data_IF_484451803006
#
_entry.id   IF_484451803006
#
_cell.length_a   1.000
_cell.length_b   1.000
_cell.length_c   1.000
_cell.angle_alpha   90.00
_cell.angle_beta   90.00
_cell.angle_gamma   90.00
#
_symmetry.space_group_name_H-M   'P 1'
#
loop_
_entity.id
_entity.type
_entity.pdbx_description
1 polymer ?
#
# COMPACT_ATOMS: atom_id res chain seq x y z
N UNK A 1 74.39 30.06 4.04
CA UNK A 1 74.35 29.02 4.79
C UNK A 1 72.75 28.21 3.75
N UNK A 2 73.56 27.14 2.98
CA UNK A 2 71.89 26.34 2.02
C UNK A 2 71.16 26.31 2.56
N UNK A 3 69.91 26.66 1.88
CA UNK A 3 68.41 25.86 1.84
C UNK A 3 69.19 24.40 1.36
N UNK A 4 68.85 23.50 2.09
CA UNK A 4 68.02 21.91 1.86
C UNK A 4 67.14 21.79 1.44
N UNK A 5 67.33 22.05 0.02
CA UNK A 5 66.12 21.39 -0.62
C UNK A 5 66.11 20.05 -0.24
N UNK A 6 65.57 19.24 0.02
CA UNK A 6 64.44 18.09 0.53
C UNK A 6 64.64 17.13 -0.78
N UNK A 7 65.15 16.66 -1.74
CA UNK A 7 65.30 16.30 -2.72
C UNK A 7 64.31 14.83 -2.20
N UNK A 8 63.47 14.99 -2.56
CA UNK A 8 62.47 13.53 -2.30
C UNK A 8 62.97 12.95 -3.91
N UNK A 9 63.01 11.87 -3.70
CA UNK A 9 63.35 11.09 -5.02
C UNK A 9 62.05 10.43 -6.14
N UNK A 10 61.66 11.65 -7.10
CA UNK A 10 60.88 11.41 -8.29
C UNK A 10 60.28 10.17 -8.48
N UNK A 11 60.91 9.00 -7.91
CA UNK A 11 60.80 7.35 -7.60
C UNK A 11 59.46 7.33 -6.63
N UNK A 12 60.16 8.01 -5.10
CA UNK A 12 58.98 7.95 -3.99
C UNK A 12 57.89 8.83 -4.09
N UNK A 13 57.73 10.19 -5.43
CA UNK A 13 56.48 10.71 -5.17
C UNK A 13 55.73 9.56 -5.84
N UNK A 14 56.34 9.20 -7.39
CA UNK A 14 55.27 7.84 -8.02
C UNK A 14 55.18 6.88 -7.18
N UNK A 15 55.89 6.35 -6.09
CA UNK A 15 55.08 5.38 -5.31
C UNK A 15 54.27 5.62 -4.52
N UNK A 16 54.11 6.95 -3.79
CA UNK A 16 53.61 7.30 -2.59
C UNK A 16 51.97 7.93 -3.65
N UNK A 17 51.62 8.28 -5.15
CA UNK A 17 50.62 8.57 -5.73
C UNK A 17 49.99 7.08 -6.38
N UNK A 18 50.97 5.97 -6.72
CA UNK A 18 50.36 4.62 -6.74
C UNK A 18 49.50 3.90 -5.38
N UNK A 19 50.17 4.20 -4.15
CA UNK A 19 49.71 3.63 -2.91
C UNK A 19 48.53 4.70 -2.49
N UNK A 20 48.22 6.24 -2.74
CA UNK A 20 47.34 6.68 -2.66
C UNK A 20 46.31 6.01 -3.57
N UNK A 21 46.57 6.15 -4.44
CA UNK A 21 45.82 6.01 -5.87
C UNK A 21 45.03 4.25 -5.62
N UNK A 22 45.74 3.72 -4.88
CA UNK A 22 45.57 2.19 -4.46
C UNK A 22 44.34 1.86 -3.10
N UNK A 23 44.73 2.92 -2.29
CA UNK A 23 43.90 3.09 -1.22
C UNK A 23 42.42 3.74 -1.46
N UNK A 24 42.17 4.53 -2.50
CA UNK A 24 41.38 5.13 -3.14
C UNK A 24 40.62 3.98 -3.96
N UNK A 25 41.24 3.53 -4.83
CA UNK A 25 40.66 2.20 -5.53
C UNK A 25 39.72 1.16 -4.38
N UNK A 26 40.72 0.91 -3.48
CA UNK A 26 40.51 0.00 -2.40
C UNK A 26 39.15 0.59 -2.24
N UNK A 27 39.02 1.67 -1.54
CA UNK A 27 38.14 2.44 -0.98
C UNK A 27 36.58 2.53 -1.60
N UNK A 28 36.42 3.02 -2.88
CA UNK A 28 35.69 2.67 -3.84
C UNK A 28 35.19 1.15 -4.40
N UNK A 29 35.73 0.46 -4.41
CA UNK A 29 35.79 -1.05 -4.52
C UNK A 29 34.97 -1.27 -2.89
N UNK A 30 35.07 -1.16 -1.76
CA UNK A 30 34.50 -1.28 -0.77
C UNK A 30 33.16 -0.61 -0.78
N UNK A 31 33.02 0.84 -0.95
CA UNK A 31 31.50 1.11 -0.94
C UNK A 31 30.81 0.49 -2.20
N UNK A 32 31.26 0.34 -3.42
CA UNK A 32 30.86 -0.39 -4.67
C UNK A 32 30.03 -1.58 -3.94
N UNK A 33 31.01 -2.48 -3.21
CA UNK A 33 30.48 -3.59 -2.74
C UNK A 33 29.26 -3.57 -1.32
N UNK A 34 29.24 -2.86 -0.97
CA UNK A 34 28.48 -2.27 0.31
C UNK A 34 27.30 -2.02 -0.37
N UNK A 35 27.28 -1.17 -1.39
CA UNK A 35 25.85 -0.48 -1.90
C UNK A 35 25.17 -1.56 -2.91
N UNK A 36 25.79 -2.48 -3.24
CA UNK A 36 25.37 -3.54 -4.03
C UNK A 36 25.06 -4.42 -3.20
N UNK A 37 24.77 -4.95 -1.79
CA UNK A 37 24.80 -6.04 -0.65
C UNK A 37 23.20 -4.92 -0.38
N UNK A 38 23.28 -3.68 0.59
CA UNK A 38 22.52 -3.23 0.55
C UNK A 38 21.21 -3.42 -0.87
N UNK A 39 21.64 -2.86 -1.74
CA UNK A 39 20.52 -3.03 -2.58
C UNK A 39 20.27 -4.43 -3.40
N UNK A 40 20.97 -5.19 -2.94
CA UNK A 40 20.55 -6.65 -3.37
C UNK A 40 19.25 -7.06 -2.32
N UNK A 41 20.19 -7.23 -1.00
CA UNK A 41 19.79 -7.83 -0.29
C UNK A 41 18.49 -6.96 0.82
N UNK A 42 19.03 -5.90 0.83
CA UNK A 42 17.83 -5.10 1.97
C UNK A 42 16.51 -4.80 0.95
N UNK A 43 17.13 -4.07 -0.57
CA UNK A 43 15.67 -3.61 -1.08
C UNK A 43 15.20 -4.47 -1.78
N UNK A 44 15.80 -5.98 -2.12
CA UNK A 44 15.28 -7.12 -2.43
C UNK A 44 14.68 -8.08 -1.63
N UNK A 45 14.88 -7.66 0.09
CA UNK A 45 13.93 -8.44 1.14
C UNK A 45 12.62 -7.60 1.54
N UNK A 46 13.01 -6.05 1.38
CA UNK A 46 12.03 -5.50 1.35
C UNK A 46 11.01 -5.36 0.01
N UNK A 47 11.42 -5.70 -1.18
CA UNK A 47 10.38 -5.93 -2.45
C UNK A 47 9.98 -7.56 -2.46
N UNK A 48 10.33 -8.28 -1.84
CA UNK A 48 10.04 -9.96 -1.59
C UNK A 48 8.98 -9.87 -0.69
N UNK A 49 8.97 -8.73 0.67
CA UNK A 49 8.24 -8.72 1.99
C UNK A 49 6.83 -8.25 1.21
N UNK A 50 6.71 -6.93 0.85
CA UNK A 50 5.60 -6.60 -0.58
C UNK A 50 5.24 -6.80 -1.22
N UNK A 51 5.73 -8.23 -1.81
CA UNK A 51 4.96 -8.57 -3.01
C UNK A 51 4.33 -10.10 -2.10
N UNK A 52 4.93 -10.36 -0.93
CA UNK A 52 3.54 -11.23 0.03
C UNK A 52 2.46 -10.70 0.41
N UNK A 53 2.52 -9.04 0.72
CA UNK A 53 1.14 -8.72 1.18
C UNK A 53 0.71 -8.42 0.29
N UNK A 54 1.26 -7.89 -1.07
CA UNK A 54 0.39 -7.49 -2.29
C UNK A 54 -0.72 -8.67 -2.42
N UNK A 55 -0.32 -10.27 -2.44
CA UNK A 55 -0.63 -11.27 -2.78
C UNK A 55 -1.37 -11.56 -1.93
N UNK A 56 -1.21 -11.50 -0.19
CA UNK A 56 -2.83 -11.66 1.01
C UNK A 56 -3.61 -10.30 0.44
N UNK A 57 -3.28 -9.32 0.21
CA UNK A 57 -4.44 -7.74 -0.06
C UNK A 57 -5.13 -9.05 -1.40
N UNK A 58 -4.80 -9.12 -2.68
CA UNK A 58 -5.26 -10.13 -3.73
C UNK A 58 -6.03 -11.20 -3.51
N UNK A 59 -6.00 -11.52 -2.11
CA UNK A 59 -6.62 -12.74 -2.12
C UNK A 59 -7.61 -12.33 -0.96
N UNK A 60 -7.92 -11.26 -0.07
CA UNK A 60 -8.50 -11.07 0.38
C UNK A 60 -9.70 -9.85 -0.09
N UNK A 61 -9.22 -9.22 -1.31
CA UNK A 61 -10.10 -8.69 -2.65
C UNK A 61 -11.12 -9.47 -3.15
N UNK A 62 -10.58 -10.70 -3.40
CA UNK A 62 -11.19 -11.95 -4.15
C UNK A 62 -12.62 -12.70 -3.21
N UNK A 63 -11.80 -13.14 -1.43
CA UNK A 63 -12.88 -12.91 -0.77
C UNK A 63 -13.98 -12.44 -0.38
N UNK A 64 -14.03 -11.09 -0.78
CA UNK A 64 -15.09 -9.82 -0.66
C UNK A 64 -15.66 -9.81 -1.30
N UNK A 65 -15.00 -9.85 -2.90
CA UNK A 65 -15.82 -10.09 -3.76
C UNK A 65 -17.03 -11.11 -4.01
N UNK A 66 -16.40 -12.24 -4.00
CA UNK A 66 -16.99 -13.61 -3.72
C UNK A 66 -18.35 -13.36 -2.68
N UNK A 67 -17.98 -12.82 -1.52
CA UNK A 67 -18.89 -12.47 -0.08
C UNK A 67 -20.26 -12.01 -0.47
N UNK A 68 -19.67 -10.14 -1.31
CA UNK A 68 -20.47 -9.41 -2.37
C UNK A 68 -21.54 -10.12 -3.09
N UNK A 69 -21.02 -11.04 -4.22
CA UNK A 69 -21.96 -11.75 -5.10
C UNK A 69 -22.68 -12.69 -4.27
N UNK A 70 -22.54 -13.56 -3.65
CA UNK A 70 -23.07 -14.59 -2.94
C UNK A 70 -24.48 -14.18 -1.90
N UNK A 71 -23.64 -12.39 -1.32
CA UNK A 71 -25.36 -12.26 -0.73
C UNK A 71 -26.16 -10.73 -2.20
N UNK A 72 -25.60 -10.62 -3.14
CA UNK A 72 -26.23 -10.73 -4.13
C UNK A 72 -27.24 -11.30 -5.21
N UNK A 73 -26.37 -12.45 -4.94
CA UNK A 73 -27.67 -13.56 -5.29
C UNK A 73 -28.68 -14.50 -4.12
N UNK A 74 -28.06 -14.48 -3.25
CA UNK A 74 -29.34 -14.37 -2.15
C UNK A 74 -30.37 -13.55 -2.25
N UNK A 75 -30.11 -12.05 -2.57
CA UNK A 75 -30.94 -10.73 -1.99
C UNK A 75 -32.23 -11.48 -3.46
N UNK A 76 -31.25 -11.97 -4.30
CA UNK A 76 -31.65 -12.18 -5.76
C UNK A 76 -32.96 -13.14 -5.71
N UNK A 77 -32.62 -14.73 -4.90
CA UNK A 77 -33.72 -15.43 -4.74
C UNK A 77 -34.38 -15.07 -3.49
N UNK A 78 -34.40 -14.14 -2.84
CA UNK A 78 -35.58 -14.03 -1.68
C UNK A 78 -35.81 -12.72 -2.06
N UNK A 79 -36.13 -12.05 -3.70
CA UNK A 79 -37.07 -11.24 -4.20
C UNK A 79 -36.70 -10.24 -3.55
N UNK A 80 -35.76 -9.74 -2.34
CA UNK A 80 -35.45 -8.74 -2.26
C UNK A 80 -35.33 -7.32 -2.80
N UNK A 81 -34.68 -7.41 -4.04
CA UNK A 81 -35.29 -7.09 -5.43
C UNK A 81 -35.39 -6.61 -6.20
N UNK A 82 -36.61 -7.71 -6.24
CA UNK A 82 -37.85 -8.14 -6.93
C UNK A 82 -39.18 -7.20 -7.51
N UNK A 83 -38.99 -6.22 -6.64
CA UNK A 83 -39.80 -5.34 -7.65
C UNK A 83 -39.34 -3.79 -8.52
N UNK A 84 -38.82 -4.57 -9.81
CA UNK A 84 -38.71 -3.09 -10.56
C UNK A 84 -39.85 -2.39 -10.36
N UNK A 85 -39.14 -1.27 -10.66
CA UNK A 85 -40.38 -0.34 -11.07
C UNK A 85 -41.32 -0.40 -11.69
N UNK A 86 -41.02 -1.25 -13.13
CA UNK A 86 -42.26 -1.47 -13.79
C UNK A 86 -43.19 -2.83 -13.09
N UNK A 87 -42.96 -3.42 -12.63
CA UNK A 87 -43.36 -4.49 -11.78
C UNK A 87 -44.42 -4.07 -10.50
N UNK A 88 -43.92 -2.73 -9.60
CA UNK A 88 -44.91 -2.26 -8.53
C UNK A 88 -45.89 -1.49 -9.56
N UNK A 89 -45.85 -0.48 -10.93
CA UNK A 89 -46.85 -0.10 -11.91
C UNK A 89 -47.58 -1.58 -12.14
N UNK A 90 -47.40 -2.15 -12.91
CA UNK A 90 -48.39 -3.29 -12.86
C UNK A 90 -49.12 -3.84 -12.19
N UNK A 91 -48.53 -3.97 -10.73
CA UNK A 91 -48.98 -4.50 -9.57
C UNK A 91 -50.41 -3.35 -8.92
N UNK A 92 -50.06 -2.03 -9.11
CA UNK A 92 -50.61 -0.54 -8.58
C UNK A 92 -51.60 -0.72 -10.34
N UNK A 93 -51.04 -0.83 -10.73
CA UNK A 93 -52.64 -1.04 -12.19
C UNK A 93 -53.22 -2.23 -11.88
N UNK A 94 -53.01 -3.01 -11.56
CA UNK A 94 -54.14 -4.37 -12.15
C UNK A 94 -55.12 -3.85 -9.96
N UNK A 95 -54.72 -3.78 -8.83
CA UNK A 95 -55.27 -3.15 -8.22
C UNK A 95 -56.12 -2.09 -8.18
N UNK A 96 -55.78 -1.19 -9.05
CA UNK A 96 -56.31 -0.12 -9.45
C UNK A 96 -57.87 -0.05 -9.89
N UNK A 97 -57.88 -1.40 -11.55
CA UNK A 97 -58.64 -2.04 -12.18
C UNK A 97 -59.45 -2.62 -11.51
N UNK A 98 -59.03 -3.24 -10.23
CA UNK A 98 -60.10 -4.14 -9.05
C UNK A 98 -60.95 -3.60 -8.85
N UNK A 99 -60.67 -1.91 -8.38
CA UNK A 99 -61.17 -0.85 -7.18
C UNK A 99 -62.24 -0.40 -8.19
N UNK A 100 -62.18 0.22 -9.68
CA UNK A 100 -62.66 0.71 -10.49
C UNK A 100 -63.89 -0.44 -10.76
N UNK A 101 -63.60 -1.13 -11.22
CA UNK A 101 -64.77 -2.22 -11.78
C UNK A 101 -65.40 -2.98 -10.61
N UNK A 102 -65.32 -2.84 -9.14
CA UNK A 102 -66.10 -2.62 -7.96
C UNK A 102 -67.01 -1.67 -7.56
N UNK A 103 -66.07 -0.47 -7.77
CA UNK A 103 -66.92 0.86 -7.32
C UNK A 103 -68.08 1.46 -8.58
N UNK A 104 -67.86 0.32 -9.97
CA UNK A 104 -68.88 1.26 -10.77
C UNK A 104 -70.15 0.56 -10.77
N UNK A 105 -70.21 -0.87 -9.67
CA UNK A 105 -71.65 -1.25 -9.45
C UNK A 105 -72.59 -0.52 -8.20
N UNK A 106 -71.88 0.16 -7.42
CA UNK A 106 -72.21 0.89 -6.65
C UNK A 106 -71.67 2.66 -6.76
N UNK A 107 -72.43 3.59 -7.39
CA UNK A 107 -72.80 4.76 -7.06
C UNK A 107 -73.80 5.00 -8.66
N UNK A 108 -75.27 5.27 -8.78
CA UNK A 108 -76.00 6.38 -9.28
C UNK A 108 -75.89 7.26 -8.55
N UNK A 109 -75.97 8.75 -9.06
CA UNK A 109 -76.01 10.24 -8.77
C UNK A 109 -76.10 10.87 -7.58
N UNK A 110 -75.15 11.51 -7.57
CA UNK A 110 -75.27 12.98 -7.10
C UNK A 110 -73.67 13.78 -7.24
N UNK A 111 -74.11 14.55 -8.45
CA UNK A 111 -72.76 15.89 -8.18
C UNK A 111 -71.57 15.89 -8.48
N UNK A 112 -71.48 15.08 -9.71
CA UNK A 112 -69.79 14.43 -10.13
C UNK A 112 -68.69 15.19 -10.24
N UNK A 113 -68.58 16.72 -10.26
CA UNK A 113 -67.92 17.19 -10.25
C UNK A 113 -66.99 17.52 -9.18
N UNK A 114 -67.67 18.19 -7.90
CA UNK A 114 -67.00 17.88 -6.86
C UNK A 114 -66.62 17.49 -5.85
N UNK A 115 -67.34 16.09 -6.00
CA UNK A 115 -67.30 14.76 -5.31
C UNK A 115 -65.79 14.38 -6.44
N UNK A 116 -65.30 13.95 -7.59
CA UNK A 116 -64.59 13.69 -8.47
C UNK A 116 -63.19 14.49 -7.80
N UNK A 117 -63.20 15.65 -7.39
CA UNK A 117 -62.00 16.44 -7.10
C UNK A 117 -61.59 15.82 -5.29
N UNK A 118 -62.76 15.73 -4.28
CA UNK A 118 -62.53 15.62 -3.66
C UNK A 118 -62.00 14.37 -3.19
N UNK A 119 -62.44 12.95 -4.19
CA UNK A 119 -62.01 11.97 -4.23
C UNK A 119 -60.86 11.55 -4.99
N UNK A 120 -60.31 12.52 -5.87
CA UNK A 120 -58.69 12.48 -6.68
C UNK A 120 -57.93 13.12 -4.95
N UNK A 121 -58.17 14.60 -4.78
CA UNK A 121 -57.17 14.46 -4.14
C UNK A 121 -57.05 13.93 -2.50
N UNK A 122 -57.84 13.13 -2.05
CA UNK A 122 -57.89 12.00 -1.17
C UNK A 122 -56.94 10.47 -1.57
N UNK A 123 -57.26 10.21 -3.30
CA UNK A 123 -56.50 9.50 -3.15
C UNK A 123 -54.74 10.04 -3.87
N UNK A 124 -54.26 11.40 -4.17
CA UNK A 124 -53.51 11.61 -4.54
C UNK A 124 -53.00 12.28 -2.15
N UNK A 125 -53.34 12.03 -1.30
CA UNK A 125 -52.99 12.40 -0.27
C UNK A 125 -52.57 10.69 0.10
N UNK A 126 -53.69 10.00 -0.30
CA UNK A 126 -53.20 8.37 0.29
C UNK A 126 -51.97 7.77 -0.89
N UNK A 127 -52.02 8.37 -2.15
CA UNK A 127 -50.75 7.93 -2.51
C UNK A 127 -49.54 8.90 -2.03
N UNK A 128 -49.60 9.76 -1.52
CA UNK A 128 -48.42 10.72 -1.27
C UNK A 128 -47.77 9.98 0.34
N UNK A 129 -48.61 9.52 1.47
CA UNK A 129 -48.36 8.73 2.43
C UNK A 129 -48.20 7.28 1.96
N UNK A 130 -48.57 6.76 0.92
CA UNK A 130 -48.01 5.02 1.14
C UNK A 130 -46.42 5.52 0.48
N UNK A 131 -46.18 6.88 -0.50
CA UNK A 131 -44.78 6.64 -1.61
C UNK A 131 -43.85 7.27 -0.13
N UNK A 132 -44.54 8.00 0.67
CA UNK A 132 -43.86 8.39 2.15
C UNK A 132 -43.16 7.00 2.78
N UNK A 133 -44.37 6.46 3.18
CA UNK A 133 -44.15 5.08 4.23
C UNK A 133 -42.86 3.79 3.17
N UNK A 134 -43.01 3.77 1.92
CA UNK A 134 -42.58 2.90 1.21
C UNK A 134 -40.85 3.98 1.29
N UNK A 135 -40.54 5.21 1.19
CA UNK A 135 -39.62 5.81 1.12
C UNK A 135 -38.76 5.39 2.48
N UNK A 136 -39.45 5.36 3.32
CA UNK A 136 -39.36 5.87 5.40
C UNK A 136 -38.90 3.88 4.90
N UNK A 137 -39.54 3.02 4.72
CA UNK A 137 -38.91 1.52 4.68
C UNK A 137 -37.88 1.31 3.81
N UNK A 138 -37.54 1.85 2.81
CA UNK A 138 -35.88 1.59 1.73
C UNK A 138 -35.22 2.34 2.82
N UNK A 139 -35.45 3.30 3.22
CA UNK A 139 -34.01 4.31 4.00
C UNK A 139 -34.30 3.07 5.48
N UNK A 140 -34.93 2.73 5.70
CA UNK A 140 -34.65 1.83 7.01
C UNK A 140 -33.87 0.69 6.94
N UNK A 141 -34.36 -0.11 5.71
CA UNK A 141 -33.64 -1.40 5.23
C UNK A 141 -32.39 -0.69 4.84
N UNK A 142 -32.00 0.24 3.97
CA UNK A 142 -30.87 0.63 3.88
C UNK A 142 -29.72 0.79 4.62
N UNK A 143 -30.09 1.95 5.80
CA UNK A 143 -29.69 1.92 7.02
C UNK A 143 -29.62 0.22 7.79
N UNK A 144 -30.25 -0.33 7.80
CA UNK A 144 -29.94 -1.45 8.42
C UNK A 144 -28.65 -2.08 7.40
N UNK A 145 -28.39 -1.91 6.04
CA UNK A 145 -27.64 -3.17 4.97
C UNK A 145 -26.45 -2.17 5.49
N UNK A 146 -26.27 -1.23 5.24
CA UNK A 146 -25.00 -0.19 5.36
C UNK A 146 -24.58 -0.03 6.93
N UNK A 147 -25.50 0.31 7.92
CA UNK A 147 -25.06 0.21 9.21
C UNK A 147 -23.68 -0.52 9.60
N UNK A 148 -23.98 -1.91 9.18
CA UNK A 148 -22.55 -2.36 10.21
C UNK A 148 -21.24 -2.24 9.26
N UNK A 149 -21.50 -1.85 8.09
CA UNK A 149 -19.99 -1.35 7.02
C UNK A 149 -19.71 -0.02 7.65
N UNK A 150 -20.51 1.17 7.87
CA UNK A 150 -20.13 2.33 8.25
C UNK A 150 -19.48 1.90 9.91
N UNK A 151 -20.10 1.31 10.80
CA UNK A 151 -19.40 0.89 12.09
C UNK A 151 -17.92 0.38 12.17
N UNK A 152 -17.78 -0.47 10.65
CA UNK A 152 -16.67 -1.48 10.64
C UNK A 152 -15.89 0.22 10.12
N UNK A 153 -16.00 0.85 9.21
CA UNK A 153 -14.99 1.72 8.71
C UNK A 153 -14.58 2.64 10.28
N UNK A 154 -15.53 3.34 10.66
CA UNK A 154 -15.17 3.89 11.74
C UNK A 154 -14.44 3.25 13.05
N UNK A 155 -14.60 2.04 13.30
CA UNK A 155 -13.42 1.11 13.89
C UNK A 155 -12.62 1.35 13.44
N UNK A 156 -12.29 1.15 11.64
CA UNK A 156 -10.78 1.05 11.15
C UNK A 156 -10.54 2.64 11.18
N UNK A 157 -10.97 3.79 11.32
CA UNK A 157 -10.41 5.15 11.40
C UNK A 157 -9.58 5.23 12.43
N UNK A 158 -10.75 4.93 13.85
CA UNK A 158 -10.35 5.06 15.07
C UNK A 158 -8.85 3.92 14.98
N UNK A 159 -8.50 3.03 14.69
CA UNK A 159 -7.43 2.32 15.00
C UNK A 159 -6.53 2.75 14.53
N UNK A 160 -6.66 3.15 13.01
CA UNK A 160 -5.35 3.99 12.41
C UNK A 160 -5.09 5.20 13.07
N UNK A 161 -6.21 5.92 13.71
CA UNK A 161 -5.76 7.55 14.41
C UNK A 161 -4.95 7.41 15.82
N UNK A 162 -5.27 5.61 16.62
CA UNK A 162 -4.29 5.66 17.33
C UNK A 162 -3.03 5.10 17.27
N UNK A 163 -3.02 4.30 15.93
CA UNK A 163 -1.39 4.20 15.52
C UNK A 163 -0.93 5.30 14.85
N UNK A 164 -1.50 6.19 14.46
CA UNK A 164 -0.92 7.30 13.88
C UNK A 164 -0.21 7.95 15.20
N UNK A 165 -1.13 8.64 16.32
CA UNK A 165 -0.66 9.31 17.25
C UNK A 165 0.38 8.25 18.11
N UNK A 166 0.55 7.16 18.49
CA UNK A 166 1.77 6.28 19.01
C UNK A 166 2.79 6.21 18.11
N UNK A 167 2.62 6.43 16.78
CA UNK A 167 3.98 6.74 15.96
C UNK A 167 4.20 8.31 16.35
N UNK A 168 3.83 9.09 16.56
CA UNK A 168 4.21 10.83 16.82
C UNK A 168 4.82 10.31 18.04
N UNK A 169 4.23 9.98 19.08
CA UNK A 169 4.89 9.80 20.24
C UNK A 169 5.95 9.09 20.17
N UNK A 170 6.33 8.07 19.44
CA UNK A 170 7.70 7.13 19.38
C UNK A 170 8.48 8.13 18.47
N UNK A 171 8.18 8.73 17.38
CA UNK A 171 9.03 9.86 16.98
C UNK A 171 9.44 11.28 17.98
N UNK A 172 8.51 11.58 18.35
CA UNK A 172 9.10 12.53 19.89
C UNK A 172 10.40 11.99 20.77
N UNK A 173 9.84 10.76 21.04
CA UNK A 173 10.73 10.12 22.14
C UNK A 173 11.94 10.02 21.56
N UNK A 174 12.14 9.41 20.19
CA UNK A 174 13.51 9.26 19.75
C UNK A 174 14.22 10.37 19.23
N UNK A 175 13.30 11.91 18.94
CA UNK A 175 13.92 13.09 18.84
C UNK A 175 14.94 13.98 20.54
N UNK A 176 13.99 13.50 21.08
CA UNK A 176 13.91 13.76 22.65
C UNK A 176 15.28 13.08 23.39
N UNK A 177 15.68 11.64 22.63
CA UNK A 177 16.78 10.87 23.13
C UNK A 177 17.67 11.24 22.59
N UNK A 178 17.43 12.36 20.90
CA UNK A 178 18.55 12.29 20.48
C UNK A 178 19.28 13.88 20.63
N UNK A 179 18.65 14.40 21.32
CA UNK A 179 18.78 16.03 22.10
C UNK A 179 19.52 15.83 23.23
N UNK A 180 19.14 14.58 24.07
CA UNK A 180 19.46 14.00 25.33
C UNK A 180 21.33 13.59 24.72
N UNK A 181 21.16 12.53 24.08
CA UNK A 181 22.73 11.87 23.51
C UNK A 181 23.75 13.21 22.64
N UNK A 182 23.06 14.38 22.25
CA UNK A 182 23.63 15.62 21.30
C UNK A 182 24.36 16.22 22.65
N UNK A 183 23.15 16.58 23.64
CA UNK A 183 23.43 17.32 24.72
C UNK A 183 24.96 16.81 25.35
N UNK A 184 24.81 15.75 25.49
CA UNK A 184 25.90 14.83 26.73
C UNK A 184 27.07 14.70 25.66
N UNK A 185 26.85 14.71 24.86
CA UNK A 185 28.48 15.03 23.24
C UNK A 185 29.07 15.95 23.53
N UNK A 186 27.80 17.62 23.51
CA UNK A 186 28.22 18.78 23.97
C UNK A 186 28.86 19.34 24.82
N UNK A 187 28.27 18.54 26.10
CA UNK A 187 29.06 18.61 27.20
C UNK A 187 30.18 17.67 27.88
N UNK A 188 30.46 16.59 27.28
CA UNK A 188 31.74 15.95 26.77
C UNK A 188 33.04 16.34 26.67
N UNK A 189 32.86 17.81 25.55
CA UNK A 189 34.01 18.23 25.50
C UNK A 189 35.04 17.86 24.43
N UNK A 190 34.91 18.24 22.97
CA UNK A 190 36.33 17.49 21.98
C UNK A 190 37.41 17.45 22.60
N UNK A 191 37.16 16.16 23.46
CA UNK A 191 38.98 15.13 23.43
C UNK A 191 38.75 14.15 22.79
N UNK A 192 38.84 13.60 21.59
CA UNK A 192 39.37 12.87 21.00
C UNK A 192 40.50 12.88 20.46
N UNK A 193 41.74 12.73 21.57
CA UNK A 193 42.95 12.18 20.50
C UNK A 193 42.93 10.94 21.28
N UNK A 194 42.91 10.00 19.88
CA UNK A 194 43.07 8.63 19.82
C UNK A 194 44.80 7.88 20.34
N UNK A 195 45.28 7.49 21.09
CA UNK A 195 46.66 6.91 21.09
C UNK A 195 46.45 5.18 20.17
N UNK A 196 46.64 5.13 19.11
CA UNK A 196 46.59 3.70 18.44
C UNK A 196 47.55 2.73 19.32
N UNK A 197 46.78 2.31 20.17
CA UNK A 197 47.42 1.29 20.99
C UNK A 197 47.09 -0.10 19.77
N UNK A 198 48.76 -0.33 19.35
CA UNK A 198 48.80 -1.22 18.98
C UNK A 198 48.39 -2.96 19.20
N UNK A 199 47.18 -3.81 19.40
CA UNK A 199 46.83 -4.90 20.06
C UNK A 199 48.00 -6.21 19.00
N UNK A 200 48.84 -6.53 19.54
CA UNK A 200 49.34 -7.63 18.83
C UNK A 200 48.31 -8.96 19.33
N UNK A 201 48.12 -9.23 17.63
CA UNK A 201 47.25 -9.84 16.49
C UNK A 201 48.03 -11.14 17.32
N UNK A 202 47.04 -12.57 17.67
CA UNK A 202 47.09 -13.44 18.44
C UNK A 202 47.02 -14.49 16.80
N UNK A 203 47.96 -15.62 16.76
CA UNK A 203 48.14 -15.98 15.13
C UNK A 203 46.76 -17.23 15.42
N UNK A 204 46.49 -17.56 16.16
CA UNK A 204 45.34 -18.76 16.10
C UNK A 204 43.74 -17.91 15.57
N UNK A 205 43.83 -16.33 16.11
CA UNK A 205 42.33 -16.25 14.93
C UNK A 205 42.98 -15.90 13.56
N UNK A 206 44.01 -15.78 13.41
CA UNK A 206 44.16 -15.73 11.78
C UNK A 206 43.93 -16.39 11.07
N UNK A 207 44.06 -17.90 11.72
CA UNK A 207 43.86 -19.49 10.90
C UNK A 207 42.20 -19.40 10.91
N UNK A 208 41.44 -18.91 11.84
CA UNK A 208 39.98 -19.22 12.11
C UNK A 208 39.29 -18.35 10.93
N UNK A 209 40.10 -16.65 10.79
CA UNK A 209 39.00 -16.42 9.68
C UNK A 209 39.25 -16.74 8.51
N UNK A 210 40.60 -17.50 8.05
CA UNK A 210 41.21 -18.03 6.98
C UNK A 210 39.98 -19.09 6.69
N UNK A 211 40.07 -20.01 7.26
CA UNK A 211 38.99 -21.41 7.02
C UNK A 211 37.44 -20.79 7.01
N UNK A 212 36.76 -19.85 7.94
CA UNK A 212 35.64 -19.44 7.96
C UNK A 212 35.58 -18.73 6.50
N UNK A 213 36.31 -17.82 5.83
CA UNK A 213 36.60 -17.54 4.34
C UNK A 213 36.29 -18.64 3.05
N UNK A 214 36.70 -19.63 3.53
CA UNK A 214 37.24 -20.75 2.55
C UNK A 214 35.62 -20.93 2.57
N UNK A 215 34.70 -21.59 3.82
CA UNK A 215 33.72 -21.85 4.47
C UNK A 215 32.31 -20.87 3.44
N UNK A 216 32.90 -19.52 3.31
CA UNK A 216 31.89 -18.79 2.93
C UNK A 216 32.03 -18.78 0.96
N UNK A 217 33.23 -19.41 0.89
CA UNK A 217 33.27 -19.45 -0.35
C UNK A 217 32.87 -20.07 -1.19
N UNK A 218 32.92 -21.59 -0.51
CA UNK A 218 32.50 -22.69 -0.50
C UNK A 218 30.64 -22.52 -0.75
N UNK A 219 29.70 -22.48 0.10
CA UNK A 219 28.62 -21.92 0.09
C UNK A 219 28.33 -21.07 -0.97
N UNK A 220 29.10 -19.94 -1.58
CA UNK A 220 28.60 -18.82 -2.30
C UNK A 220 28.66 -19.63 -3.55
N UNK A 221 29.07 -20.66 -3.91
CA UNK A 221 29.30 -21.65 -5.05
C UNK A 221 27.98 -20.96 -5.94
N UNK A 222 27.39 -20.31 -6.67
CA UNK A 222 26.25 -20.13 -7.28
C UNK A 222 25.63 -21.17 -8.47
N UNK A 223 24.46 -22.40 -7.99
CA UNK A 223 25.03 -23.13 -9.08
C UNK A 223 24.28 -22.67 -10.57
N UNK A 224 25.01 -23.41 -11.63
CA UNK A 224 24.47 -22.80 -13.17
C UNK A 224 23.40 -22.29 -13.85
N UNK A 225 22.44 -23.31 -13.14
CA UNK A 225 21.12 -22.33 -13.40
C UNK A 225 20.59 -21.41 -13.32
N UNK A 226 21.27 -20.34 -11.64
CA UNK A 226 21.03 -19.41 -11.51
C UNK A 226 21.23 -18.57 -12.47
N UNK A 227 22.31 -18.76 -12.87
CA UNK A 227 23.55 -17.78 -13.61
C UNK A 227 22.29 -17.40 -14.71
N UNK A 228 22.32 -18.65 -15.31
CA UNK A 228 21.38 -18.79 -16.58
C UNK A 228 20.25 -17.80 -16.54
N UNK A 229 19.59 -18.01 -15.24
CA UNK A 229 17.73 -16.86 -14.82
C UNK A 229 18.49 -15.93 -14.32
N UNK A 230 19.27 -15.62 -14.24
CA UNK A 230 19.98 -13.96 -13.92
C UNK A 230 20.22 -13.50 -15.18
N UNK A 231 20.86 -13.88 -16.21
CA UNK A 231 20.96 -13.47 -17.71
C UNK A 231 19.99 -13.34 -18.39
N UNK A 232 18.71 -14.23 -18.35
CA UNK A 232 16.86 -14.00 -18.95
C UNK A 232 16.35 -12.86 -18.37
N UNK A 233 16.63 -12.90 -16.97
CA UNK A 233 16.25 -11.65 -16.40
C UNK A 233 16.69 -10.41 -16.91
N UNK A 234 17.76 -10.79 -16.99
CA UNK A 234 18.66 -8.90 -17.79
C UNK A 234 18.51 -8.36 -19.35
N UNK A 235 17.56 -9.80 -19.80
CA UNK A 235 17.10 -9.39 -21.21
C UNK A 235 16.14 -8.77 -21.21
N UNK A 236 15.20 -9.58 -20.01
CA UNK A 236 13.65 -9.19 -19.78
C UNK A 236 13.80 -7.63 -19.40
N UNK A 237 14.70 -7.62 -18.99
CA UNK A 237 14.51 -5.98 -17.92
C UNK A 237 15.31 -5.06 -18.62
N UNK A 238 15.94 -5.43 -20.28
CA UNK A 238 16.26 -4.44 -21.06
C UNK A 238 15.61 -4.21 -21.75
N UNK A 239 14.66 -5.28 -22.34
CA UNK A 239 13.47 -5.01 -23.44
C UNK A 239 12.23 -4.33 -22.77
N UNK A 240 11.52 -4.62 -21.13
CA UNK A 240 11.16 -3.51 -20.39
C UNK A 240 11.51 -2.04 -20.74
N UNK A 241 12.75 -2.09 -20.41
CA UNK A 241 13.16 -0.53 -20.51
C UNK A 241 13.42 -0.04 -22.10
N UNK A 242 13.58 -0.76 -23.29
CA UNK A 242 13.17 0.04 -24.17
C UNK A 242 11.57 0.18 -24.34
N UNK A 243 10.54 -0.61 -23.72
CA UNK A 243 9.39 -0.15 -24.39
C UNK A 243 8.63 0.79 -23.48
N UNK A 244 9.66 1.27 -21.96
CA UNK A 244 9.63 2.12 -21.24
C UNK A 244 9.73 3.48 -22.28
N UNK A 245 11.02 3.57 -22.41
CA UNK A 245 11.67 4.31 -23.43
C UNK A 245 10.55 4.96 -24.83
N UNK A 246 10.48 3.60 -25.53
CA UNK A 246 9.07 4.39 -26.78
C UNK A 246 7.69 4.67 -26.03
N UNK A 247 7.04 4.64 -25.08
CA UNK A 247 6.19 5.13 -23.94
C UNK A 247 6.47 6.45 -23.71
N UNK A 248 7.40 6.67 -23.26
CA UNK A 248 7.61 7.83 -22.70
C UNK A 248 8.28 8.80 -23.67
N UNK A 249 8.27 8.70 -25.03
CA UNK A 249 8.47 9.35 -25.85
C UNK A 249 6.80 9.78 -27.19
N UNK A 250 6.17 8.70 -26.61
CA UNK A 250 4.76 8.96 -26.92
C UNK A 250 3.65 9.67 -26.35
N UNK A 251 4.43 9.38 -24.94
CA UNK A 251 3.24 10.98 -24.20
C UNK A 251 3.96 12.16 -24.32
N UNK A 252 5.06 12.15 -24.85
CA UNK A 252 5.60 13.65 -24.09
C UNK A 252 5.50 14.36 -25.70
N UNK A 253 5.07 13.91 -26.58
CA UNK A 253 4.54 14.54 -27.45
C UNK A 253 3.36 15.26 -27.77
N UNK A 254 3.19 16.43 -26.82
CA UNK A 254 2.39 17.54 -27.38
C UNK A 254 2.59 18.71 -26.41
#
# INVERSE_FOLDING_TARGET
>A
MQTQRMRVSPRAIEHGWVEEMEEKMKKQRTLITQLKLETVFELGLEFKTKERELLRFHQRIHQLEEKRRRVLDEAKEKEVFCIGSTDILVLIQDKWRQRVEGAEDKVRVKDDAEKERDTREHINDLANQVALVAATAQIEQMKGLFDPAFLEIERSFDQVQRQQRAHEKRLAATRIERQRLQAVRDVAGDQDEHPTMVIPMDPERAMDRQQRKRQLMQAAKVPWHLLDQMAAERHNLAQEKAMFKLWGKLSSGV
#
